data_IF_762391480907
#
_entry.id   IF_762391480907
#
_cell.length_a   1.000
_cell.length_b   1.000
_cell.length_c   1.000
_cell.angle_alpha   90.00
_cell.angle_beta   90.00
_cell.angle_gamma   90.00
#
_symmetry.space_group_name_H-M   'P 1'
#
loop_
_entity.id
_entity.type
_entity.pdbx_description
1 polymer ?
#
# COMPACT_ATOMS: atom_id res chain seq x y z
N UNK A 1 -16.88 -11.99 -24.09
CA UNK A 1 -16.03 -12.23 -23.41
C UNK A 1 -14.94 -12.72 -23.45
N UNK A 2 -13.94 -11.59 -23.81
CA UNK A 2 -12.07 -11.76 -23.89
C UNK A 2 -11.36 -12.65 -23.29
N UNK A 3 -10.55 -12.98 -23.86
CA UNK A 3 -9.78 -14.56 -22.63
C UNK A 3 -8.45 -13.71 -22.95
N UNK A 4 -7.87 -13.26 -21.98
CA UNK A 4 -6.24 -13.05 -22.34
C UNK A 4 -5.71 -14.49 -21.50
N UNK A 5 -5.07 -14.55 -22.86
CA UNK A 5 -3.83 -15.53 -22.38
C UNK A 5 -2.42 -14.52 -21.96
N UNK A 6 -1.70 -14.92 -20.21
CA UNK A 6 -0.68 -14.17 -20.07
C UNK A 6 0.56 -15.33 -20.41
N UNK A 7 1.45 -15.23 -21.26
CA UNK A 7 2.16 -16.13 -22.28
C UNK A 7 3.61 -15.73 -20.99
N UNK A 8 4.28 -16.54 -20.31
CA UNK A 8 5.81 -17.08 -20.11
C UNK A 8 5.86 -18.21 -21.23
N UNK A 9 7.15 -18.28 -21.52
CA UNK A 9 7.89 -19.44 -22.19
C UNK A 9 8.34 -20.44 -21.21
N UNK A 10 7.67 -21.34 -20.63
CA UNK A 10 8.57 -22.42 -19.46
C UNK A 10 7.76 -22.81 -18.39
N UNK A 11 6.73 -23.90 -19.06
CA UNK A 11 6.67 -25.53 -18.39
C UNK A 11 5.20 -25.80 -17.89
N UNK A 12 4.75 -24.45 -17.61
CA UNK A 12 3.48 -24.40 -15.92
C UNK A 12 2.36 -23.75 -16.92
N UNK A 13 1.10 -24.13 -16.72
CA UNK A 13 -0.01 -24.01 -17.34
C UNK A 13 -0.23 -22.35 -16.48
N UNK A 14 -0.54 -21.42 -17.90
CA UNK A 14 -1.14 -20.65 -17.52
C UNK A 14 -2.47 -20.33 -16.65
N UNK A 15 -3.01 -19.47 -15.83
CA UNK A 15 -4.05 -19.29 -15.40
C UNK A 15 -4.66 -18.43 -16.56
N UNK A 16 -5.99 -18.85 -16.86
CA UNK A 16 -6.83 -17.96 -17.31
C UNK A 16 -7.29 -16.92 -16.84
N UNK A 17 -7.39 -15.51 -16.90
CA UNK A 17 -8.31 -14.54 -16.05
C UNK A 17 -9.09 -14.20 -17.16
N UNK A 18 -10.49 -14.09 -16.61
CA UNK A 18 -11.66 -13.35 -17.29
C UNK A 18 -11.46 -11.57 -17.09
N UNK A 19 -11.42 -10.74 -17.91
CA UNK A 19 -11.77 -9.27 -17.54
C UNK A 19 -13.23 -9.02 -18.20
N UNK A 20 -13.50 -7.83 -17.52
CA UNK A 20 -14.46 -7.01 -18.26
C UNK A 20 -14.26 -6.04 -19.65
N UNK A 21 -15.08 -5.72 -20.71
CA UNK A 21 -14.75 -4.92 -21.58
C UNK A 21 -13.88 -4.27 -20.85
N UNK A 22 -14.40 -3.13 -20.02
CA UNK A 22 -13.54 -1.57 -19.31
C UNK A 22 -11.75 -1.74 -19.14
N UNK A 23 -11.75 -2.93 -18.43
CA UNK A 23 -10.66 -3.72 -17.97
C UNK A 23 -9.77 -3.83 -19.40
N UNK A 24 -10.52 -4.63 -20.39
CA UNK A 24 -9.81 -4.77 -21.69
C UNK A 24 -9.15 -3.39 -22.49
N UNK A 25 -10.10 -2.73 -22.50
CA UNK A 25 -9.80 -1.35 -23.06
C UNK A 25 -8.72 -0.80 -22.09
N UNK A 26 -9.15 -1.04 -21.00
CA UNK A 26 -7.96 0.33 -20.27
C UNK A 26 -6.51 -0.62 -20.42
N UNK A 27 -6.57 -2.00 -20.49
CA UNK A 27 -5.12 -2.64 -20.81
C UNK A 27 -4.63 -2.24 -22.61
N UNK A 28 -5.74 -2.41 -23.53
CA UNK A 28 -5.31 -1.95 -24.71
C UNK A 28 -4.98 -0.38 -24.95
N UNK A 29 -5.60 0.37 -24.32
CA UNK A 29 -5.02 1.87 -23.93
C UNK A 29 -3.55 2.09 -23.45
N UNK A 30 -3.29 0.98 -23.26
CA UNK A 30 -1.97 1.38 -22.32
C UNK A 30 -1.23 0.56 -23.30
N UNK A 31 -1.52 -0.25 -23.71
CA UNK A 31 -0.11 -1.33 -24.64
C UNK A 31 -0.34 -0.03 -25.69
N UNK A 32 -1.28 0.42 -26.26
CA UNK A 32 -1.23 1.22 -27.71
C UNK A 32 -0.50 2.36 -27.36
N UNK A 33 -0.41 2.80 -25.82
CA UNK A 33 0.42 4.61 -26.05
C UNK A 33 1.93 3.80 -26.03
N UNK A 34 2.86 1.94 -26.10
CA UNK A 34 3.80 2.28 -26.32
C UNK A 34 4.36 2.00 -24.85
N UNK A 35 3.88 2.39 -23.96
CA UNK A 35 4.48 2.58 -22.35
C UNK A 35 4.42 0.87 -22.16
N UNK A 36 3.83 -0.14 -22.53
CA UNK A 36 4.01 -1.53 -22.36
C UNK A 36 3.91 -2.36 -23.56
N UNK A 37 4.48 -3.68 -24.03
CA UNK A 37 5.00 -4.52 -24.95
C UNK A 37 4.10 -5.46 -24.94
N UNK A 38 2.98 -5.54 -24.33
CA UNK A 38 2.07 -6.59 -24.11
C UNK A 38 1.43 -6.51 -22.78
N UNK A 39 0.02 -7.14 -23.52
CA UNK A 39 -1.18 -7.33 -22.42
C UNK A 39 -0.82 -7.88 -21.08
N UNK A 40 0.13 -8.76 -21.08
CA UNK A 40 0.95 -9.56 -19.85
C UNK A 40 1.92 -8.82 -19.08
N UNK A 41 2.04 -7.91 -19.73
CA UNK A 41 3.53 -6.96 -19.28
C UNK A 41 2.50 -5.88 -18.10
N UNK A 42 1.52 -5.49 -18.46
CA UNK A 42 0.80 -4.75 -18.20
C UNK A 42 -0.10 -5.26 -16.91
N UNK A 43 -0.25 -6.28 -16.71
CA UNK A 43 -1.05 -7.14 -16.01
C UNK A 43 0.31 -7.78 -14.90
N UNK A 44 1.07 -8.01 -15.20
CA UNK A 44 2.60 -8.26 -14.18
C UNK A 44 2.78 -6.82 -13.62
N UNK A 45 2.82 -6.15 -14.02
CA UNK A 45 2.80 -4.31 -13.07
C UNK A 45 2.11 -4.05 -12.70
N UNK A 46 0.59 -4.30 -13.06
CA UNK A 46 -0.41 -4.27 -12.25
C UNK A 46 -0.64 -4.96 -10.91
N UNK A 47 -0.04 -6.33 -10.45
CA UNK A 47 -0.01 -7.32 -9.63
C UNK A 47 1.19 -6.76 -9.15
N UNK A 48 2.22 -6.37 -9.40
CA UNK A 48 3.47 -5.49 -8.83
C UNK A 48 3.14 -4.61 -7.92
N UNK A 49 2.22 -3.33 -8.27
CA UNK A 49 1.95 -2.49 -7.48
C UNK A 49 0.35 -3.01 -6.65
N UNK A 50 0.09 -3.98 -6.85
CA UNK A 50 -1.17 -4.46 -5.91
C UNK A 50 -0.04 -5.19 -4.57
N UNK A 51 0.75 -5.80 -4.85
CA UNK A 51 1.31 -6.77 -3.96
C UNK A 51 2.25 -5.17 -2.78
N UNK A 52 2.61 -4.43 -3.80
CA UNK A 52 3.50 -3.16 -2.96
C UNK A 52 2.69 -2.37 -1.82
N UNK A 53 1.59 -2.13 -2.72
CA UNK A 53 0.11 -1.42 -1.61
C UNK A 53 -0.36 -2.33 -0.53
N UNK A 54 -0.73 -3.92 -1.00
CA UNK A 54 -0.72 -4.08 0.25
C UNK A 54 0.26 -4.70 1.42
N UNK A 55 1.78 -5.13 1.20
CA UNK A 55 2.53 -4.76 2.01
C UNK A 55 2.88 -3.61 2.55
N UNK A 56 2.32 -2.36 2.09
CA UNK A 56 2.48 -0.96 2.72
C UNK A 56 1.14 -1.14 4.14
N UNK A 57 0.12 -1.51 3.77
CA UNK A 57 -0.80 -1.95 4.40
C UNK A 57 -0.78 -2.94 5.76
N UNK A 58 -0.16 -4.23 5.25
CA UNK A 58 -0.19 -4.72 6.06
C UNK A 58 1.40 -4.32 7.42
N UNK A 59 2.56 -3.57 6.86
CA UNK A 59 3.01 -3.00 7.59
C UNK A 59 2.86 -1.83 8.32
N UNK A 60 1.45 -1.41 7.89
CA UNK A 60 0.91 -0.11 8.83
C UNK A 60 -0.01 -0.83 9.97
N UNK A 61 -0.98 -1.84 9.83
CA UNK A 61 -1.86 -2.51 10.19
C UNK A 61 -0.68 -3.17 11.59
N UNK A 62 0.65 -3.67 11.24
CA UNK A 62 1.63 -3.83 12.46
C UNK A 62 1.66 -3.23 13.07
N UNK A 63 2.17 -2.13 12.69
CA UNK A 63 2.45 -0.70 13.45
C UNK A 63 1.46 -0.62 14.12
N UNK A 64 0.38 -0.46 13.45
CA UNK A 64 -1.16 0.05 15.14
C UNK A 64 -1.07 -1.05 15.58
N UNK A 65 -0.57 -2.59 15.65
CA UNK A 65 -1.11 -3.30 16.69
C UNK A 65 0.11 -3.65 17.53
N UNK A 66 1.41 -3.03 17.22
CA UNK A 66 2.49 -2.79 17.99
C UNK A 66 2.28 -1.67 19.04
N UNK A 67 1.38 -0.40 18.28
CA UNK A 67 1.39 0.57 19.37
C UNK A 67 0.21 0.39 20.30
N UNK A 68 -1.01 -0.06 19.92
CA UNK A 68 -2.10 -0.55 20.80
C UNK A 68 -1.91 -1.85 21.36
N UNK A 69 -0.89 -2.56 21.64
CA UNK A 69 -0.07 -3.42 22.34
C UNK A 69 0.39 -2.83 23.50
N UNK A 70 1.55 -1.64 23.26
CA UNK A 70 2.36 -1.12 24.00
C UNK A 70 1.37 0.34 24.93
N UNK A 71 0.45 0.31 24.57
CA UNK A 71 -0.69 1.20 25.14
C UNK A 71 -1.12 0.19 25.61
N UNK A 72 -1.44 -0.83 25.56
CA UNK A 72 -2.67 -1.69 26.98
C UNK A 72 -1.75 -1.69 28.20
N UNK A 73 -0.21 -2.28 27.48
CA UNK A 73 0.36 -2.36 28.62
C UNK A 73 1.37 -1.65 29.31
N UNK A 74 1.63 -0.21 28.50
CA UNK A 74 2.38 1.41 29.49
C UNK A 74 1.10 1.77 29.86
N UNK A 75 0.26 2.19 29.56
CA UNK A 75 -1.12 3.11 29.81
C UNK A 75 -0.63 3.71 28.16
N UNK A 76 -1.99 5.02 28.54
CA UNK A 76 -1.90 6.27 27.91
C UNK A 76 -1.92 7.47 28.38
N UNK A 77 -1.34 8.73 27.86
CA UNK A 77 -1.70 10.02 28.72
C UNK A 77 -2.47 10.87 27.57
N UNK A 78 -3.44 11.18 28.59
CA UNK A 78 -4.46 11.97 27.88
C UNK A 78 -3.78 13.57 26.72
N UNK A 79 -4.43 13.60 26.21
CA UNK A 79 -3.47 14.96 25.04
C UNK A 79 -3.85 16.21 26.17
N UNK A 80 -4.40 16.80 26.64
CA UNK A 80 -4.77 17.24 28.06
C UNK A 80 -3.17 17.56 28.82
N UNK A 81 -3.09 16.62 29.59
CA UNK A 81 -1.65 16.13 30.01
C UNK A 81 -0.60 16.39 29.38
N UNK A 82 -0.46 15.69 28.41
CA UNK A 82 0.53 16.18 27.29
C UNK A 82 0.63 17.92 26.99
N UNK A 83 -0.23 18.19 27.05
CA UNK A 83 -0.02 19.52 26.59
C UNK A 83 0.22 20.40 27.70
N UNK A 84 -0.32 20.30 29.20
CA UNK A 84 -0.14 20.82 30.41
C UNK A 84 1.58 20.73 30.80
N UNK A 85 2.47 19.72 30.14
CA UNK A 85 3.64 19.19 30.30
C UNK A 85 4.39 19.94 29.56
N UNK A 86 3.70 19.72 27.89
CA UNK A 86 4.68 21.02 26.73
C UNK A 86 4.81 22.00 27.57
N UNK A 87 3.79 22.49 27.66
CA UNK A 87 3.61 24.33 27.76
C UNK A 87 4.63 24.27 29.26
N UNK A 88 4.70 23.52 30.19
CA UNK A 88 5.84 23.47 31.47
C UNK A 88 7.22 23.79 31.23
N UNK A 89 7.21 23.06 30.00
CA UNK A 89 8.58 22.38 29.59
C UNK A 89 9.34 23.45 28.66
N UNK A 90 8.28 24.25 27.93
CA UNK A 90 8.66 25.12 27.04
C UNK A 90 8.70 26.98 27.98
N UNK A 91 7.68 27.01 29.33
CA UNK A 91 8.26 27.91 29.53
C UNK A 91 9.34 28.34 30.61
N UNK A 92 9.84 26.95 31.57
CA UNK A 92 11.04 26.47 32.13
C UNK A 92 12.23 27.03 30.70
N UNK A 93 12.28 26.47 29.62
CA UNK A 93 13.11 26.86 28.93
C UNK A 93 13.03 28.39 28.45
N UNK A 94 12.34 28.57 28.29
CA UNK A 94 12.14 30.48 28.11
C UNK A 94 12.70 31.24 29.74
N UNK A 95 12.68 30.79 30.61
CA UNK A 95 13.02 31.17 31.96
C UNK A 95 14.78 31.20 31.81
N UNK A 96 14.93 30.25 31.07
CA UNK A 96 16.73 30.01 31.23
C UNK A 96 17.39 31.01 30.41
N UNK A 97 16.95 31.57 29.10
CA UNK A 97 17.21 32.68 28.71
C UNK A 97 17.27 34.16 28.34
#
# INVERSE_FOLDING_TARGET
MAKLAIGVEGGCAVPNVSLTPEQQQFIEARVASGRFASASEVMRHAVRLMQEAEERRERFVAMLCDVSARADREGTISAEDVDAELKAVIAAAKQRA
#
